data_IF_191543389555
#
_entry.id   IF_191543389555
#
_cell.length_a   1.000
_cell.length_b   1.000
_cell.length_c   1.000
_cell.angle_alpha   90.00
_cell.angle_beta   90.00
_cell.angle_gamma   90.00
#
_symmetry.space_group_name_H-M   'P 1'
#
loop_
_entity.id
_entity.type
_entity.pdbx_description
1 polymer ?
#
# COMPACT_ATOMS: atom_id res chain seq x y z
N UNK A 1 -77.40 -13.55 42.36
CA UNK A 1 -77.87 -11.89 41.16
C UNK A 1 -76.44 -11.74 40.71
N UNK A 2 -76.47 -12.28 39.68
CA UNK A 2 -76.95 -11.13 38.46
C UNK A 2 -75.80 -10.37 37.20
N UNK A 3 -75.24 -10.41 36.41
CA UNK A 3 -74.56 -9.63 35.79
C UNK A 3 -75.48 -8.30 35.22
N UNK A 4 -74.92 -7.82 34.02
CA UNK A 4 -74.30 -7.77 33.07
C UNK A 4 -73.26 -6.91 32.90
N UNK A 5 -72.45 -7.39 31.43
CA UNK A 5 -71.35 -7.53 30.87
C UNK A 5 -71.69 -6.16 30.21
N UNK A 6 -71.06 -4.93 30.08
CA UNK A 6 -70.66 -4.12 28.56
C UNK A 6 -69.48 -4.47 28.02
N UNK A 7 -68.92 -4.98 26.75
CA UNK A 7 -67.89 -4.80 26.19
C UNK A 7 -67.54 -3.06 25.69
N UNK A 8 -66.44 -2.72 25.56
CA UNK A 8 -65.77 -1.55 24.98
C UNK A 8 -64.58 -2.10 23.99
N UNK A 9 -64.64 -2.60 22.98
CA UNK A 9 -63.01 -2.50 22.33
C UNK A 9 -62.38 -1.51 22.48
N UNK A 10 -61.38 -1.02 22.64
CA UNK A 10 -60.96 -0.08 22.11
C UNK A 10 -59.52 -0.79 21.99
N UNK A 11 -59.34 -0.90 20.61
CA UNK A 11 -57.69 -0.97 19.85
C UNK A 11 -57.23 0.42 20.23
N UNK A 12 -56.18 0.34 20.75
CA UNK A 12 -55.28 1.11 20.93
C UNK A 12 -53.83 0.75 19.87
N UNK A 13 -53.84 1.16 19.10
CA UNK A 13 -53.11 0.64 18.05
C UNK A 13 -51.99 1.60 18.31
N UNK A 14 -51.07 0.64 18.81
CA UNK A 14 -49.43 1.07 19.25
C UNK A 14 -49.09 1.65 17.70
N UNK A 15 -48.69 2.22 17.43
CA UNK A 15 -48.12 2.71 16.33
C UNK A 15 -46.23 2.61 16.22
N UNK A 16 -45.77 1.60 15.65
CA UNK A 16 -44.19 1.40 15.47
C UNK A 16 -43.81 2.88 14.70
N UNK A 17 -43.16 3.57 16.16
CA UNK A 17 -42.44 5.13 15.35
C UNK A 17 -41.33 4.15 15.13
N UNK A 18 -40.76 4.26 13.36
CA UNK A 18 -39.61 3.74 13.08
C UNK A 18 -39.04 5.22 13.27
N UNK A 19 -38.12 5.36 14.12
CA UNK A 19 -37.21 6.14 14.37
C UNK A 19 -36.47 5.63 13.18
N UNK A 20 -35.92 7.21 12.13
CA UNK A 20 -34.56 6.45 11.35
C UNK A 20 -33.47 6.16 11.80
N UNK A 21 -32.70 4.99 12.13
CA UNK A 21 -31.90 4.74 12.91
C UNK A 21 -30.77 5.47 11.25
N UNK A 22 -30.17 6.56 12.19
CA UNK A 22 -28.91 7.15 11.49
C UNK A 22 -27.91 5.87 11.71
N UNK A 23 -27.83 4.99 10.95
CA UNK A 23 -26.98 4.17 10.92
C UNK A 23 -25.54 4.79 11.06
N UNK A 24 -25.29 4.88 12.19
CA UNK A 24 -23.51 5.08 12.66
C UNK A 24 -22.32 4.20 11.96
N UNK A 25 -22.36 4.43 10.89
CA UNK A 25 -21.19 3.73 10.15
C UNK A 25 -20.18 3.38 11.65
N UNK A 26 -19.76 1.87 11.81
CA UNK A 26 -18.86 1.67 12.60
C UNK A 26 -17.32 2.16 12.46
N UNK A 27 -16.77 3.29 12.97
CA UNK A 27 -15.68 3.69 13.21
C UNK A 27 -15.04 2.38 13.16
N UNK A 28 -14.28 1.74 12.36
CA UNK A 28 -13.14 1.09 12.28
C UNK A 28 -11.74 1.42 13.09
N UNK A 29 -11.16 0.78 14.31
CA UNK A 29 -10.17 0.99 15.41
C UNK A 29 -8.95 1.08 14.19
N UNK A 30 -8.23 2.13 14.82
CA UNK A 30 -7.08 2.79 14.48
C UNK A 30 -6.36 1.42 14.89
N UNK A 31 -4.98 1.45 14.20
CA UNK A 31 -4.08 0.09 14.60
C UNK A 31 -3.61 0.32 15.92
N UNK A 32 -3.06 1.84 16.67
CA UNK A 32 -3.15 1.61 17.98
C UNK A 32 -4.15 0.90 19.28
N UNK A 33 -5.17 0.91 18.34
CA UNK A 33 -6.71 0.60 19.78
C UNK A 33 -6.39 -0.94 19.18
N UNK A 34 -6.02 -1.52 18.79
CA UNK A 34 -6.19 -3.14 18.10
C UNK A 34 -5.72 -3.69 19.31
N UNK A 35 -5.97 -4.89 19.93
CA UNK A 35 -5.63 -5.78 21.08
C UNK A 35 -4.16 -6.54 20.18
N UNK A 36 -3.75 -7.20 21.15
CA UNK A 36 -2.09 -7.80 20.98
C UNK A 36 -2.52 -8.85 20.09
N UNK A 37 -3.45 -9.92 20.23
CA UNK A 37 -3.33 -11.33 19.24
C UNK A 37 -4.40 -10.77 17.62
N UNK A 38 -5.03 -9.37 17.86
CA UNK A 38 -5.04 -9.00 16.40
C UNK A 38 -3.87 -8.05 15.63
N UNK A 39 -3.37 -7.80 16.17
CA UNK A 39 -1.93 -7.44 15.49
C UNK A 39 -1.31 -8.20 15.33
N UNK A 40 -1.28 -9.13 16.51
CA UNK A 40 -0.02 -10.32 15.69
C UNK A 40 -0.63 -11.63 14.36
N UNK A 41 -2.40 -11.19 14.09
CA UNK A 41 -2.33 -11.88 13.04
C UNK A 41 -2.59 -11.24 11.93
N UNK A 42 -2.57 -9.94 11.90
CA UNK A 42 -2.67 -9.12 10.81
C UNK A 42 -0.84 -9.15 10.19
N UNK A 43 -0.24 -9.09 11.31
CA UNK A 43 1.11 -8.92 11.00
C UNK A 43 1.94 -10.43 10.75
N UNK A 44 1.26 -11.41 10.76
CA UNK A 44 1.72 -13.01 10.54
C UNK A 44 2.40 -13.45 9.15
N UNK A 45 1.80 -12.78 8.41
CA UNK A 45 2.58 -12.91 6.83
C UNK A 45 3.77 -12.09 6.87
N UNK A 46 4.05 -11.10 7.27
CA UNK A 46 5.41 -10.49 7.44
C UNK A 46 6.23 -11.27 8.66
N UNK A 47 5.45 -11.85 9.67
CA UNK A 47 6.59 -12.85 10.59
C UNK A 47 7.24 -14.02 9.51
N UNK A 48 5.97 -14.58 8.97
CA UNK A 48 6.41 -15.65 8.24
C UNK A 48 7.77 -15.69 7.12
N UNK A 49 7.35 -14.42 6.16
CA UNK A 49 8.37 -14.11 5.51
C UNK A 49 9.83 -13.40 5.59
N UNK A 50 10.15 -12.89 7.00
CA UNK A 50 10.97 -12.66 7.82
C UNK A 50 11.94 -14.39 8.19
N UNK A 51 11.01 -15.17 8.53
CA UNK A 51 11.84 -16.35 9.05
C UNK A 51 12.08 -17.05 8.12
N UNK A 52 10.93 -17.15 6.64
CA UNK A 52 11.33 -18.37 5.76
C UNK A 52 12.75 -17.78 4.60
N UNK A 53 12.96 -16.76 4.86
CA UNK A 53 14.47 -15.67 3.96
C UNK A 53 15.63 -15.14 5.09
N UNK A 54 16.16 -15.89 5.82
CA UNK A 54 17.32 -15.69 7.02
C UNK A 54 18.69 -14.64 5.98
N UNK A 55 19.08 -15.27 4.75
CA UNK A 55 19.85 -14.79 4.07
C UNK A 55 19.15 -13.43 3.71
N UNK A 56 18.12 -12.34 3.80
CA UNK A 56 17.77 -11.14 3.12
C UNK A 56 17.41 -10.64 4.80
N UNK A 57 17.59 -11.04 6.06
CA UNK A 57 17.15 -10.32 7.36
C UNK A 57 18.37 -9.15 7.50
N UNK A 58 19.28 -9.22 7.07
CA UNK A 58 20.25 -7.86 7.01
C UNK A 58 19.91 -6.79 6.26
N UNK A 59 19.58 -7.27 5.11
CA UNK A 59 18.56 -5.89 4.06
C UNK A 59 17.20 -5.67 4.44
N UNK A 60 16.55 -6.36 5.12
CA UNK A 60 15.20 -6.05 5.73
C UNK A 60 15.12 -5.08 6.49
N UNK A 61 16.44 -5.39 7.35
CA UNK A 61 16.69 -4.93 8.71
C UNK A 61 17.14 -3.42 8.01
N UNK A 62 18.08 -3.24 7.31
CA UNK A 62 18.16 -1.89 6.38
C UNK A 62 17.49 -0.85 6.07
N UNK A 63 16.57 -1.53 5.34
CA UNK A 63 15.02 -0.96 4.45
C UNK A 63 14.61 -0.52 5.56
N UNK A 64 14.09 -1.34 6.99
CA UNK A 64 13.38 -1.03 8.02
C UNK A 64 13.94 0.54 9.24
N UNK A 65 15.30 0.15 9.31
CA UNK A 65 15.79 1.37 9.87
C UNK A 65 15.60 2.48 8.72
N UNK A 66 15.89 2.95 7.74
CA UNK A 66 15.76 4.02 6.71
C UNK A 66 14.78 4.37 6.98
N UNK A 67 13.47 3.40 7.25
CA UNK A 67 12.15 3.82 6.65
C UNK A 67 11.49 4.53 8.08
N UNK A 68 12.13 3.71 9.14
CA UNK A 68 11.84 4.67 10.34
C UNK A 68 12.33 6.07 10.76
N UNK A 69 13.63 6.20 10.21
CA UNK A 69 14.40 7.43 10.09
C UNK A 69 13.69 8.20 9.23
N UNK A 70 12.22 8.29 8.22
CA UNK A 70 11.86 8.71 7.40
C UNK A 70 10.64 9.74 7.94
N UNK A 71 10.87 11.59 7.44
CA UNK A 71 10.12 12.22 8.06
C UNK A 71 8.39 12.03 7.06
N UNK A 72 7.35 12.09 7.62
CA UNK A 72 5.77 11.99 6.81
C UNK A 72 6.17 11.92 5.71
N UNK A 73 7.08 13.75 4.57
CA UNK A 73 6.93 13.87 3.57
C UNK A 73 7.64 12.94 3.07
N UNK A 74 8.64 12.42 3.42
CA UNK A 74 9.50 11.05 2.43
C UNK A 74 8.60 10.00 2.16
N UNK A 75 8.06 9.58 3.44
CA UNK A 75 7.38 8.37 3.36
C UNK A 75 6.39 8.60 2.36
N UNK A 76 5.67 9.81 2.23
CA UNK A 76 4.31 10.50 1.30
C UNK A 76 5.31 10.46 -0.02
N UNK A 77 6.01 10.46 -0.29
CA UNK A 77 6.82 10.13 -1.72
C UNK A 77 7.02 9.13 -1.91
N UNK A 78 7.28 8.14 -0.70
CA UNK A 78 7.91 6.68 -1.03
C UNK A 78 6.62 5.84 -1.16
N UNK A 79 5.76 6.45 -0.65
CA UNK A 79 4.00 5.86 -1.00
C UNK A 79 3.44 6.20 -2.61
N UNK A 80 3.72 7.26 -3.02
CA UNK A 80 3.58 7.83 -4.37
C UNK A 80 4.62 7.10 -5.53
N UNK A 81 5.69 6.80 -4.97
CA UNK A 81 6.88 6.10 -6.08
C UNK A 81 6.60 4.46 -6.40
N UNK A 82 5.48 4.06 -5.08
CA UNK A 82 4.96 2.31 -4.73
C UNK A 82 3.75 2.59 -5.83
N UNK A 83 2.62 3.29 -5.40
CA UNK A 83 1.49 3.54 -6.43
C UNK A 83 2.40 3.89 -7.83
N UNK A 84 3.09 4.36 -8.27
CA UNK A 84 3.04 4.30 -9.71
C UNK A 84 3.88 3.45 -10.08
N UNK A 85 4.69 2.64 -9.30
CA UNK A 85 5.67 1.00 -9.26
C UNK A 85 4.32 0.13 -9.97
N UNK A 86 3.23 0.02 -8.79
CA UNK A 86 2.52 -0.74 -9.19
C UNK A 86 2.25 -1.15 -10.31
N UNK A 87 1.47 0.63 -10.93
CA UNK A 87 0.56 0.51 -12.38
C UNK A 87 1.54 0.48 -13.31
N UNK A 88 2.76 0.29 -13.45
CA UNK A 88 3.84 0.53 -14.69
C UNK A 88 3.29 -1.02 -15.12
N UNK A 89 3.57 -1.27 -16.11
CA UNK A 89 3.64 -2.42 -17.16
C UNK A 89 5.19 -3.34 -17.15
N UNK A 90 5.34 -4.58 -17.69
CA UNK A 90 6.34 -4.93 -17.24
C UNK A 90 7.32 -4.46 -18.01
N UNK A 91 7.70 -3.80 -19.04
CA UNK A 91 7.88 -3.06 -20.00
C UNK A 91 8.45 -1.87 -19.23
N UNK A 92 8.21 -0.93 -18.35
CA UNK A 92 7.87 0.38 -18.36
C UNK A 92 8.87 -0.17 -16.66
N UNK A 93 8.66 -0.79 -15.68
CA UNK A 93 9.27 -1.40 -15.19
C UNK A 93 10.72 -1.88 -15.12
N UNK A 94 10.96 -2.38 -16.56
CA UNK A 94 11.51 -2.83 -16.65
C UNK A 94 13.07 -1.69 -17.32
N UNK A 95 12.35 -0.87 -18.07
CA UNK A 95 12.90 0.92 -18.42
C UNK A 95 13.21 1.59 -16.82
N UNK A 96 12.36 1.64 -15.74
CA UNK A 96 12.31 2.09 -15.05
C UNK A 96 13.75 1.82 -13.89
N UNK A 97 14.29 0.57 -14.16
CA UNK A 97 15.48 -0.33 -13.77
C UNK A 97 16.78 0.18 -13.98
N UNK A 98 16.81 0.18 -15.71
CA UNK A 98 17.43 0.47 -16.29
C UNK A 98 18.31 1.73 -16.06
N UNK A 99 17.49 2.65 -16.54
CA UNK A 99 17.20 4.14 -15.92
C UNK A 99 17.72 4.58 -14.50
N UNK A 100 16.93 4.28 -13.49
CA UNK A 100 17.33 4.31 -12.06
C UNK A 100 18.92 3.76 -11.55
N UNK A 101 19.22 2.17 -12.54
CA UNK A 101 20.38 1.80 -12.41
C UNK A 101 21.78 2.84 -13.03
N UNK A 102 21.32 3.16 -14.09
CA UNK A 102 22.00 4.24 -14.19
C UNK A 102 22.30 5.54 -13.74
N UNK A 103 21.59 6.10 -12.90
CA UNK A 103 21.34 7.21 -12.16
C UNK A 103 22.02 6.88 -10.57
N UNK A 104 22.32 5.82 -10.49
CA UNK A 104 22.68 5.43 -9.33
C UNK A 104 24.25 5.77 -9.35
N UNK A 105 24.82 6.64 -8.35
CA UNK A 105 26.64 7.09 -8.46
C UNK A 105 26.54 8.34 -8.92
N UNK A 106 25.33 8.92 -9.95
CA UNK A 106 25.22 10.29 -10.74
C UNK A 106 25.83 11.49 -9.73
N UNK A 107 25.69 12.26 -10.23
CA UNK A 107 25.91 13.67 -9.24
C UNK A 107 24.64 13.83 -9.79
N UNK A 108 23.54 15.22 -8.84
CA UNK A 108 22.45 15.79 -9.28
C UNK A 108 22.15 16.21 -10.76
N UNK A 109 22.68 17.15 -11.64
CA UNK A 109 23.00 17.80 -12.76
C UNK A 109 22.92 16.59 -13.81
N UNK A 110 23.80 15.40 -13.57
CA UNK A 110 24.27 14.66 -14.43
C UNK A 110 23.05 13.64 -14.35
N UNK A 111 22.16 13.53 -13.28
CA UNK A 111 20.64 12.75 -13.38
C UNK A 111 19.57 14.03 -13.83
N UNK A 112 19.97 14.91 -14.28
CA UNK A 112 18.77 15.80 -14.06
C UNK A 112 18.82 15.60 -15.68
N UNK A 113 19.96 15.83 -16.57
CA UNK A 113 20.14 15.67 -18.11
C UNK A 113 19.66 14.62 -18.78
N UNK A 114 19.95 13.14 -17.68
CA UNK A 114 19.95 11.99 -18.45
C UNK A 114 17.91 12.21 -18.23
N UNK A 115 17.63 12.55 -17.22
CA UNK A 115 15.81 12.44 -16.85
C UNK A 115 15.53 13.09 -18.57
N UNK A 116 15.83 14.15 -18.82
CA UNK A 116 15.61 15.40 -19.45
C UNK A 116 15.63 14.61 -20.89
N UNK A 117 16.83 13.60 -21.34
CA UNK A 117 17.09 13.13 -22.15
C UNK A 117 15.96 11.76 -22.78
N UNK A 118 15.83 11.36 -21.41
CA UNK A 118 14.81 10.12 -21.08
C UNK A 118 13.30 10.45 -21.80
N UNK A 119 12.91 11.47 -20.99
CA UNK A 119 11.46 12.20 -21.84
C UNK A 119 11.83 12.24 -23.15
N UNK A 120 12.53 12.80 -23.88
CA UNK A 120 12.73 13.44 -25.29
C UNK A 120 12.28 11.82 -26.17
N UNK A 121 13.04 10.97 -25.49
CA UNK A 121 13.35 9.55 -26.21
C UNK A 121 11.70 9.01 -26.60
N UNK A 122 11.97 8.80 -27.88
CA UNK A 122 10.49 7.37 -28.24
C UNK A 122 10.42 6.14 -27.52
N UNK A 123 9.59 5.40 -27.70
CA UNK A 123 9.37 4.32 -26.98
C UNK A 123 10.58 3.31 -28.00
N UNK A 124 10.92 3.09 -29.05
CA UNK A 124 12.12 2.63 -29.96
C UNK A 124 12.86 2.83 -28.99
N UNK A 125 13.54 4.44 -28.89
CA UNK A 125 14.79 4.84 -28.48
C UNK A 125 15.14 4.32 -26.94
N UNK A 126 14.05 4.08 -26.05
CA UNK A 126 14.00 3.77 -24.97
C UNK A 126 14.55 1.81 -24.94
N UNK A 127 13.70 1.41 -25.79
CA UNK A 127 14.13 0.16 -25.66
C UNK A 127 15.77 -0.22 -26.21
N UNK A 128 15.75 0.63 -27.35
CA UNK A 128 17.33 0.35 -27.42
C UNK A 128 17.99 0.89 -26.31
N UNK A 129 17.92 1.86 -25.87
CA UNK A 129 18.78 2.75 -24.39
C UNK A 129 18.50 1.45 -23.64
N UNK A 130 17.79 0.66 -22.93
CA UNK A 130 17.61 -0.26 -22.06
C UNK A 130 18.44 -1.83 -22.44
N UNK A 131 18.42 -1.99 -23.84
CA UNK A 131 19.06 -3.09 -24.26
C UNK A 131 21.16 -2.76 -24.17
N UNK A 132 21.10 -1.55 -24.56
CA UNK A 132 22.44 -0.93 -23.97
C UNK A 132 22.93 -0.89 -22.63
N UNK A 133 21.95 -0.57 -22.14
CA UNK A 133 22.53 -0.16 -20.27
C UNK A 133 21.55 -1.01 -19.52
N UNK A 134 21.40 -2.56 -19.36
CA UNK A 134 20.81 -2.84 -18.99
C UNK A 134 20.81 -2.55 -17.21
N UNK A 135 19.60 -3.10 -16.36
CA UNK A 135 19.83 -2.42 -14.77
C UNK A 135 21.02 -3.67 -14.36
N UNK A 136 21.90 -3.23 -13.57
CA UNK A 136 22.52 -3.54 -12.52
C UNK A 136 21.82 -4.84 -11.34
N UNK A 137 21.23 -5.52 -11.80
CA UNK A 137 20.83 -6.44 -10.78
C UNK A 137 20.03 -7.45 -12.13
N UNK A 138 20.89 -8.83 -12.37
CA UNK A 138 20.43 -10.17 -12.72
C UNK A 138 21.75 -11.42 -12.76
N UNK A 139 22.95 -10.63 -11.87
CA UNK A 139 23.98 -11.53 -12.41
C UNK A 139 24.30 -12.57 -10.65
N UNK A 140 23.65 -12.00 -10.07
CA UNK A 140 24.48 -12.71 -8.48
C UNK A 140 22.99 -12.98 -7.49
N UNK A 141 21.70 -12.92 -8.16
CA UNK A 141 21.01 -13.70 -7.51
C UNK A 141 20.39 -15.19 -7.42
N UNK A 142 21.11 -16.22 -6.56
CA UNK A 142 20.23 -17.46 -6.33
C UNK A 142 18.76 -16.66 -6.23
N UNK A 143 17.96 -17.50 -7.21
CA UNK A 143 16.92 -18.16 -7.09
C UNK A 143 16.30 -18.96 -5.95
#
# INVERSE_FOLDING_TARGET
>A
MNRPLRLTFLTLLAAAVCAPALASEPVMPEWDQLDAQTRATLIAPMRERWNSNPERREQLLQRAQRWSQMTPEQRGKARHGMDRWQHMSPTQRTEARALYSKMRGMDPEARKALREQWRAMTPDQRKAWVEANPARENRDRPH
#
